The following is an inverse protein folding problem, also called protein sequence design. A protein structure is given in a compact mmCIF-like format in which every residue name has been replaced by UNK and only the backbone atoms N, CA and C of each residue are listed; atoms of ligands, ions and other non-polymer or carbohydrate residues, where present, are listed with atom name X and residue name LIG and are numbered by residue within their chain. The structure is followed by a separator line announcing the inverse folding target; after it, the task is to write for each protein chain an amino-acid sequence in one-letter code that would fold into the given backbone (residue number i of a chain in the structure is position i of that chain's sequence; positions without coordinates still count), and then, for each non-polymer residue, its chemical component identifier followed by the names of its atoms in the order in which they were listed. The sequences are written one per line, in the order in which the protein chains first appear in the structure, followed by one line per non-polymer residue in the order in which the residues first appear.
data_IF_923780616634
#
_entry.id   IF_923780616634
#
_cell.length_a   1.000
_cell.length_b   1.000
_cell.length_c   1.000
_cell.angle_alpha   90.00
_cell.angle_beta   90.00
_cell.angle_gamma   90.00
#
_symmetry.space_group_name_H-M   'P 1'
#
loop_
_entity.id
_entity.type
_entity.pdbx_description
1 polymer ?
#
# COMPACT_ATOMS: atom_id res chain seq x y z
N UNK A 1 24.38 2.12 6.18
CA UNK A 1 23.31 1.62 5.33
C UNK A 1 23.10 0.51 5.28
N UNK A 2 21.75 0.29 6.33
CA UNK A 2 21.38 -1.27 5.41
C UNK A 2 20.77 -1.23 4.28
N UNK A 3 20.85 -2.56 3.68
CA UNK A 3 20.45 -3.32 2.27
C UNK A 3 19.25 -3.45 2.02
N UNK A 4 18.72 -2.33 1.03
CA UNK A 4 17.21 -2.15 0.56
C UNK A 4 16.66 -2.92 -0.48
N UNK A 5 17.95 -3.67 -1.11
CA UNK A 5 17.57 -4.61 -1.98
C UNK A 5 16.81 -5.43 -1.94
N UNK A 6 15.58 -5.62 -2.92
CA UNK A 6 14.95 -7.05 -2.94
C UNK A 6 14.75 -7.74 -4.15
N UNK A 7 14.01 -8.74 -3.94
CA UNK A 7 14.00 -9.97 -5.52
C UNK A 7 12.30 -10.17 -5.50
N UNK A 8 11.88 -9.92 -6.88
CA UNK A 8 10.57 -10.56 -7.14
C UNK A 8 10.64 -11.54 -7.89
N UNK A 9 10.56 -12.83 -8.11
CA UNK A 9 11.10 -14.08 -9.09
C UNK A 9 13.01 -13.32 -9.64
N UNK A 10 12.84 -13.41 -10.86
CA UNK A 10 13.67 -12.76 -11.41
C UNK A 10 14.16 -10.93 -11.38
N UNK A 11 13.42 -10.64 -10.81
CA UNK A 11 13.25 -8.89 -10.84
C UNK A 11 14.37 -8.39 -9.42
N UNK A 12 15.05 -7.71 -9.60
CA UNK A 12 16.18 -7.06 -8.64
C UNK A 12 15.61 -5.62 -8.77
N UNK A 13 15.41 -5.21 -7.43
CA UNK A 13 14.44 -4.06 -7.27
C UNK A 13 15.86 -3.70 -6.09
N UNK A 14 16.49 -2.20 -6.56
CA UNK A 14 17.30 -1.22 -5.43
C UNK A 14 16.78 -0.82 -4.27
N UNK A 15 15.75 -0.77 -4.09
CA UNK A 15 14.47 -0.77 -3.12
C UNK A 15 13.31 -1.17 -2.93
N UNK A 16 12.34 -0.96 -2.43
CA UNK A 16 11.16 -2.24 -2.13
C UNK A 16 10.56 -0.95 -2.74
N UNK A 17 10.36 0.34 -2.87
CA UNK A 17 9.78 1.23 -3.17
C UNK A 17 9.22 1.87 -4.39
N UNK A 18 8.04 1.50 -5.47
CA UNK A 18 7.94 1.31 -6.69
C UNK A 18 6.68 2.22 -6.57
N UNK A 19 6.04 2.85 -8.35
CA UNK A 19 4.99 3.20 -8.39
C UNK A 19 4.15 2.54 -8.43
N UNK A 20 2.86 3.16 -8.53
CA UNK A 20 1.29 2.47 -8.50
C UNK A 20 0.94 2.51 -9.90
N UNK A 21 0.26 1.32 -10.64
CA UNK A 21 -0.55 1.67 -11.79
C UNK A 21 -1.69 2.95 -11.47
N UNK A 22 -1.17 4.25 -11.57
CA UNK A 22 -2.08 5.28 -11.42
C UNK A 22 -1.73 6.64 -11.99
N UNK A 23 -2.12 7.86 -11.69
CA UNK A 23 -1.86 9.18 -12.29
C UNK A 23 -0.48 9.78 -12.47
N UNK A 24 0.76 9.07 -11.68
CA UNK A 24 2.02 9.27 -11.48
C UNK A 24 2.72 8.70 -12.16
N UNK A 25 2.27 7.17 -13.13
CA UNK A 25 3.24 6.64 -13.90
C UNK A 25 1.80 6.36 -15.52
N UNK A 26 1.36 7.79 -15.44
CA UNK A 26 0.49 7.90 -17.06
C UNK A 26 1.10 7.55 -18.51
N UNK A 27 2.58 7.78 -18.12
CA UNK A 27 3.54 7.70 -19.33
C UNK A 27 4.51 7.69 -19.07
N UNK A 28 5.85 7.30 -20.06
CA UNK A 28 7.19 6.98 -19.85
C UNK A 28 7.70 8.29 -19.22
N UNK A 29 7.75 9.13 -20.06
CA UNK A 29 8.24 9.97 -19.12
C UNK A 29 8.13 10.30 -17.65
N UNK A 30 7.11 10.75 -17.08
CA UNK A 30 6.31 10.04 -15.38
C UNK A 30 7.07 8.86 -14.90
N UNK A 31 7.32 7.93 -16.15
CA UNK A 31 7.92 6.91 -15.17
C UNK A 31 9.38 7.01 -14.71
N UNK A 32 9.95 7.94 -15.66
CA UNK A 32 11.40 8.53 -15.77
C UNK A 32 11.59 9.12 -14.53
N UNK A 33 10.79 10.02 -14.09
CA UNK A 33 11.11 11.30 -13.58
C UNK A 33 10.78 10.63 -11.94
N UNK A 34 9.49 9.05 -11.92
CA UNK A 34 9.88 8.67 -10.54
C UNK A 34 10.79 8.14 -10.10
N UNK A 35 11.64 7.44 -11.32
CA UNK A 35 12.91 6.62 -11.03
C UNK A 35 13.90 7.65 -10.59
N UNK A 36 14.27 8.53 -11.36
CA UNK A 36 15.12 9.56 -10.99
C UNK A 36 14.74 10.70 -9.68
N UNK A 37 13.84 10.47 -9.10
CA UNK A 37 12.83 10.44 -7.61
C UNK A 37 13.17 9.67 -6.51
N UNK A 38 13.70 8.30 -6.98
CA UNK A 38 14.04 7.54 -6.25
C UNK A 38 13.11 5.85 -5.99
N UNK A 39 12.31 5.67 -7.43
CA UNK A 39 11.63 4.63 -7.28
C UNK A 39 12.27 3.75 -7.40
N UNK A 40 12.30 2.65 -7.37
CA UNK A 40 13.18 0.83 -7.14
C UNK A 40 12.28 0.59 -8.31
N UNK A 41 11.27 0.59 -8.98
CA UNK A 41 10.77 -0.39 -10.19
C UNK A 41 9.35 1.00 -10.32
N UNK A 42 8.82 0.41 -11.27
CA UNK A 42 7.80 0.76 -12.07
C UNK A 42 6.71 0.04 -12.50
N UNK A 43 5.49 0.55 -12.09
CA UNK A 43 4.08 -0.37 -12.30
C UNK A 43 3.35 1.16 -13.31
N UNK A 44 3.37 0.73 -14.21
CA UNK A 44 2.50 1.39 -15.60
C UNK A 44 1.12 2.17 -15.32
N UNK A 45 0.82 3.24 -15.65
CA UNK A 45 -0.74 2.99 -16.03
C UNK A 45 -1.55 1.84 -16.71
N UNK A 46 -2.41 1.43 -15.80
CA UNK A 46 -3.01 0.49 -16.38
C UNK A 46 -3.54 1.13 -17.91
N UNK A 47 -3.66 0.55 -18.96
CA UNK A 47 -4.17 -0.09 -20.41
C UNK A 47 -5.50 -1.14 -20.41
N UNK A 48 -6.20 -0.66 -21.69
CA UNK A 48 -6.73 -1.74 -22.04
C UNK A 48 -7.27 -1.58 -23.41
N UNK A 49 -8.25 -2.09 -24.09
CA UNK A 49 -8.51 -2.26 -25.41
C UNK A 49 -8.27 -0.78 -25.83
N UNK A 50 -9.07 0.19 -25.58
CA UNK A 50 -9.29 1.11 -25.70
C UNK A 50 -9.05 2.44 -24.71
N UNK A 51 -8.42 3.31 -25.03
CA UNK A 51 -8.35 4.77 -24.10
C UNK A 51 -9.60 5.00 -23.04
N UNK A 52 -9.07 5.53 -22.09
CA UNK A 52 -10.29 5.59 -21.17
C UNK A 52 -10.93 7.54 -21.42
N UNK A 53 -12.25 7.25 -21.09
CA UNK A 53 -13.15 8.26 -21.37
C UNK A 53 -13.36 8.55 -19.33
N UNK A 54 -12.24 9.53 -18.70
CA UNK A 54 -12.65 10.12 -17.46
C UNK A 54 -13.43 10.49 -17.27
N UNK A 55 -14.28 10.26 -15.98
CA UNK A 55 -14.82 11.64 -15.49
C UNK A 55 -14.43 13.33 -14.79
N UNK A 56 -15.30 13.66 -15.17
CA UNK A 56 -14.25 14.85 -14.54
C UNK A 56 -14.66 15.64 -13.91
N UNK A 57 -14.69 16.52 -12.59
CA UNK A 57 -13.21 16.37 -12.08
C UNK A 57 -12.76 14.99 -11.17
N UNK A 58 -11.78 14.39 -11.70
CA UNK A 58 -11.61 13.19 -11.31
C UNK A 58 -10.55 12.85 -10.17
N UNK A 59 -10.10 13.79 -9.81
CA UNK A 59 -9.10 13.55 -8.29
C UNK A 59 -9.42 15.15 -7.32
N UNK A 60 -9.84 14.50 -6.11
CA UNK A 60 -9.84 15.82 -4.96
C UNK A 60 -8.68 15.42 -3.93
N UNK A 61 -8.24 16.05 -3.37
CA UNK A 61 -7.82 15.96 -1.91
C UNK A 61 -8.66 16.82 -1.11
N UNK A 62 -9.03 15.93 -0.14
CA UNK A 62 -9.78 15.84 1.23
C UNK A 62 -9.10 15.90 2.70
N UNK A 63 -9.74 16.44 3.56
CA UNK A 63 -8.89 16.15 4.69
C UNK A 63 -9.43 14.93 5.48
N UNK A 64 -9.77 14.19 4.95
CA UNK A 64 -10.16 12.43 4.99
C UNK A 64 -9.40 11.65 4.51
N UNK A 65 -9.00 12.28 3.35
CA UNK A 65 -8.12 11.30 2.26
C UNK A 65 -8.20 11.89 1.09
N UNK A 66 -7.75 11.12 0.04
CA UNK A 66 -8.08 11.38 -1.38
C UNK A 66 -8.91 10.79 -2.50
N UNK A 67 -9.84 11.25 -3.06
CA UNK A 67 -11.01 11.01 -3.82
C UNK A 67 -10.41 10.83 -5.49
N UNK A 68 -10.72 9.70 -6.24
CA UNK A 68 -10.61 9.37 -7.25
C UNK A 68 -11.80 9.05 -7.85
N UNK A 69 -11.89 8.92 -9.21
CA UNK A 69 -12.94 8.80 -10.28
C UNK A 69 -11.96 8.26 -11.84
N UNK A 70 -10.79 7.77 -11.29
CA UNK A 70 -9.49 7.49 -12.46
C UNK A 70 -10.53 5.91 -12.76
N UNK A 71 -9.98 5.93 -14.33
CA UNK A 71 -9.77 4.50 -14.80
C UNK A 71 -8.69 3.80 -15.23
N UNK A 72 -8.58 3.63 -16.48
CA UNK A 72 -7.55 3.21 -17.24
C UNK A 72 -6.29 3.88 -17.89
N UNK A 73 -5.51 4.30 -18.80
CA UNK A 73 -4.78 4.79 -19.57
C UNK A 73 -6.06 5.49 -20.58
N UNK A 74 -5.86 6.92 -20.08
CA UNK A 74 -6.57 8.12 -21.45
C UNK A 74 -5.25 8.01 -22.70
N UNK A 75 -4.27 7.80 -22.69
CA UNK A 75 -3.76 7.20 -23.77
C UNK A 75 -4.00 5.99 -24.69
N UNK A 76 -3.76 5.65 -25.82
CA UNK A 76 -4.36 4.72 -26.35
C UNK A 76 -2.85 3.60 -26.45
N UNK A 77 -3.37 2.62 -26.61
CA UNK A 77 -2.48 1.33 -26.30
C UNK A 77 -1.36 1.47 -27.35
N UNK A 78 -1.62 2.23 -28.87
CA UNK A 78 -0.91 1.98 -29.33
C UNK A 78 0.38 2.75 -29.07
N UNK A 79 0.50 4.15 -28.72
CA UNK A 79 1.18 5.14 -28.01
C UNK A 79 1.90 4.75 -27.15
N UNK A 80 1.35 3.85 -26.08
CA UNK A 80 2.40 3.04 -25.03
C UNK A 80 3.49 2.00 -25.60
N UNK A 81 2.94 1.51 -26.87
CA UNK A 81 3.23 0.19 -27.23
C UNK A 81 4.97 1.10 -28.60
N UNK A 82 4.66 1.97 -29.03
CA UNK A 82 5.47 2.86 -30.20
C UNK A 82 6.10 3.23 -29.17
N UNK A 83 5.66 4.43 -27.71
CA UNK A 83 6.82 5.15 -27.34
C UNK A 83 7.25 4.90 -25.96
N UNK A 84 5.90 5.20 -24.88
CA UNK A 84 6.10 5.06 -23.60
C UNK A 84 6.55 3.45 -22.96
N UNK A 85 6.60 2.80 -23.43
CA UNK A 85 6.84 1.14 -22.66
C UNK A 85 8.57 1.36 -22.90
N UNK A 86 9.41 1.85 -24.34
CA UNK A 86 10.16 1.86 -24.38
C UNK A 86 11.19 3.14 -23.72
N UNK A 87 10.40 4.37 -23.35
CA UNK A 87 10.94 4.86 -22.45
C UNK A 87 11.06 4.75 -20.86
N UNK A 88 9.86 4.04 -20.64
CA UNK A 88 9.70 3.66 -19.11
C UNK A 88 10.85 2.21 -18.65
N UNK A 89 11.35 1.42 -19.65
CA UNK A 89 12.27 0.69 -20.15
C UNK A 89 13.84 1.40 -19.58
N UNK A 90 13.88 2.88 -20.63
CA UNK A 90 14.92 3.35 -20.29
C UNK A 90 15.62 3.97 -19.07
N UNK A 91 14.60 3.76 -18.05
CA UNK A 91 15.24 4.06 -16.65
C UNK A 91 15.90 3.11 -16.01
N UNK A 92 15.93 1.90 -16.12
CA UNK A 92 17.03 1.34 -15.83
C UNK A 92 16.34 0.11 -14.56
N UNK A 93 15.51 0.07 -14.53
CA UNK A 93 14.80 -0.42 -13.31
C UNK A 93 13.70 -1.45 -13.55
N UNK A 94 13.26 -2.64 -12.72
CA UNK A 94 11.88 -3.05 -13.65
C UNK A 94 10.93 -2.61 -13.94
N UNK A 95 10.08 -3.12 -14.54
CA UNK A 95 8.98 -2.27 -15.05
C UNK A 95 7.78 -3.56 -15.14
N UNK A 96 6.69 -3.16 -14.61
CA UNK A 96 5.87 -4.16 -14.08
C UNK A 96 4.79 -3.26 -15.34
N UNK A 97 4.15 -3.94 -16.26
CA UNK A 97 2.98 -3.38 -16.94
C UNK A 97 1.67 -4.01 -16.64
N UNK A 98 0.78 -2.69 -16.36
CA UNK A 98 -0.31 -2.83 -15.68
C UNK A 98 -1.67 -3.10 -16.81
N UNK A 99 -2.05 -3.74 -17.02
CA UNK A 99 -3.83 -4.09 -17.95
C UNK A 99 -4.62 -4.65 -17.39
N UNK A 100 -6.06 -4.38 -17.91
CA UNK A 100 -7.56 -4.49 -17.15
C UNK A 100 -8.08 -4.14 -18.77
N UNK A 101 -9.47 -4.76 -18.32
CA UNK A 101 -10.36 -4.98 -17.26
C UNK A 101 -10.82 -6.49 -17.28
N UNK A 102 -11.41 -7.07 -18.31
CA UNK A 102 -12.33 -8.38 -18.44
C UNK A 102 -11.03 -9.49 -18.74
N UNK A 103 -11.05 -10.18 -19.16
CA UNK A 103 -10.70 -11.40 -20.08
C UNK A 103 -10.43 -11.18 -21.10
N UNK A 104 -11.79 -10.70 -21.72
CA UNK A 104 -11.54 -10.66 -23.58
C UNK A 104 -10.71 -9.22 -23.50
N UNK A 105 -10.64 -8.22 -23.09
CA UNK A 105 -9.92 -7.27 -22.94
C UNK A 105 -8.61 -7.31 -23.02
N UNK A 106 -8.28 -8.40 -21.62
CA UNK A 106 -6.75 -8.78 -21.54
C UNK A 106 -6.43 -9.71 -22.49
N UNK A 107 -6.80 -10.53 -22.79
CA UNK A 107 -6.16 -11.67 -24.23
C UNK A 107 -5.89 -10.65 -25.55
N UNK A 108 -6.80 -9.48 -25.24
CA UNK A 108 -6.30 -8.75 -26.72
C UNK A 108 -4.91 -8.13 -26.69
N UNK A 109 -5.07 -7.31 -25.25
CA UNK A 109 -4.03 -6.49 -25.12
C UNK A 109 -2.52 -7.05 -24.18
N UNK A 110 -2.56 -8.54 -23.52
CA UNK A 110 -1.51 -9.20 -23.05
C UNK A 110 -0.33 -9.64 -24.20
N UNK A 111 -0.54 -9.93 -25.70
CA UNK A 111 0.12 -10.01 -26.26
C UNK A 111 0.83 -8.79 -26.92
N UNK A 112 0.38 -7.45 -26.90
CA UNK A 112 1.03 -6.77 -27.17
C UNK A 112 1.82 -5.96 -26.46
N UNK A 113 1.75 -6.27 -24.96
CA UNK A 113 2.96 -5.50 -24.15
C UNK A 113 3.87 -6.48 -23.77
N UNK A 114 3.95 -7.72 -24.03
CA UNK A 114 4.72 -9.21 -24.04
C UNK A 114 6.61 -8.62 -24.05
N UNK A 115 6.73 -8.05 -24.81
CA UNK A 115 8.12 -7.26 -25.38
C UNK A 115 8.51 -6.44 -24.65
N UNK A 116 7.86 -5.89 -23.66
CA UNK A 116 8.24 -4.55 -23.02
C UNK A 116 8.26 -5.20 -21.29
N UNK A 117 7.24 -5.92 -20.89
CA UNK A 117 7.26 -6.01 -19.18
C UNK A 117 8.20 -7.20 -19.19
N UNK A 118 8.86 -6.90 -17.64
CA UNK A 118 9.76 -7.60 -17.14
C UNK A 118 8.27 -8.69 -16.14
N UNK A 119 7.19 -7.57 -15.62
CA UNK A 119 6.26 -8.54 -15.36
C UNK A 119 4.80 -8.10 -15.80
N UNK A 120 3.79 -8.28 -15.23
CA UNK A 120 2.43 -7.79 -15.47
C UNK A 120 1.75 -7.49 -14.56
N UNK A 121 1.09 -6.82 -14.20
CA UNK A 121 -0.50 -6.48 -13.40
C UNK A 121 -1.44 -6.27 -13.69
N UNK A 122 -2.45 -7.50 -13.62
CA UNK A 122 -3.86 -6.80 -13.62
C UNK A 122 -4.73 -6.25 -12.54
N UNK A 123 -5.17 -5.39 -13.62
CA UNK A 123 -6.54 -4.45 -12.61
C UNK A 123 -7.40 -4.75 -13.23
N UNK A 124 -8.29 -5.40 -12.37
CA UNK A 124 -10.05 -5.63 -12.92
C UNK A 124 -11.00 -5.18 -11.84
N UNK A 125 -10.24 -4.04 -11.19
CA UNK A 125 -11.59 -3.18 -10.10
C UNK A 125 -12.37 -4.28 -9.80
N UNK A 126 -12.78 -5.24 -9.41
CA UNK A 126 -13.48 -6.31 -9.09
C UNK A 126 -13.66 -6.18 -7.42
N UNK A 127 -14.94 -5.78 -7.14
CA UNK A 127 -15.30 -6.14 -5.30
C UNK A 127 -16.60 -6.94 -5.15
N UNK A 128 -16.65 -7.77 -5.99
CA UNK A 128 -18.07 -8.71 -5.93
C UNK A 128 -17.83 -10.41 -4.91
N UNK A 129 -17.93 -11.06 -4.77
CA UNK A 129 -17.57 -12.16 -3.95
C UNK A 129 -17.61 -13.55 -4.82
N UNK A 130 -17.82 -13.44 -5.78
CA UNK A 130 -17.58 -14.72 -6.86
C UNK A 130 -16.06 -14.57 -7.75
N UNK A 131 -15.51 -15.13 -7.32
CA UNK A 131 -13.89 -15.22 -8.03
C UNK A 131 -13.62 -15.71 -9.75
N UNK A 132 -14.75 -16.14 -10.37
CA UNK A 132 -15.11 -16.42 -11.65
C UNK A 132 -14.14 -15.19 -13.13
N UNK A 133 -14.68 -13.79 -12.73
CA UNK A 133 -14.29 -12.98 -13.19
C UNK A 133 -12.93 -12.45 -13.13
N UNK A 134 -12.38 -12.96 -12.34
CA UNK A 134 -10.80 -12.57 -11.67
C UNK A 134 -9.80 -13.87 -12.26
N UNK A 135 -10.28 -14.98 -11.81
CA UNK A 135 -9.39 -15.94 -12.32
C UNK A 135 -9.39 -16.01 -13.90
N UNK A 136 -10.81 -16.05 -14.76
CA UNK A 136 -10.49 -15.95 -16.37
C UNK A 136 -10.07 -14.61 -16.89
N UNK A 137 -9.65 -13.82 -16.01
CA UNK A 137 -8.81 -12.59 -16.01
C UNK A 137 -7.59 -13.11 -16.33
N UNK A 138 -6.99 -13.91 -15.09
CA UNK A 138 -6.04 -14.24 -14.92
C UNK A 138 -5.09 -15.60 -15.93
N UNK A 139 -5.97 -16.27 -16.17
CA UNK A 139 -5.61 -17.19 -17.23
C UNK A 139 -5.87 -17.01 -18.69
N UNK A 140 -6.79 -15.70 -19.40
CA UNK A 140 -6.63 -14.97 -20.23
C UNK A 140 -5.19 -14.65 -20.27
N UNK A 141 -4.56 -13.79 -19.75
CA UNK A 141 -3.17 -13.41 -19.26
C UNK A 141 -2.26 -14.41 -19.44
N UNK A 142 -2.41 -14.98 -18.29
CA UNK A 142 -1.01 -16.51 -18.65
C UNK A 142 -1.52 -17.35 -19.53
N UNK A 143 -2.11 -17.61 -20.62
CA UNK A 143 -2.40 -17.95 -22.20
C UNK A 143 -1.36 -17.16 -22.71
N UNK A 144 -0.98 -15.99 -22.55
CA UNK A 144 -0.28 -15.20 -23.63
C UNK A 144 0.94 -14.90 -23.18
N UNK A 145 1.06 -14.78 -21.65
CA UNK A 145 2.53 -14.32 -21.19
C UNK A 145 3.43 -15.42 -20.78
N UNK A 146 5.11 -15.35 -20.66
CA UNK A 146 5.86 -16.20 -20.30
C UNK A 146 6.44 -15.47 -19.29
N UNK A 147 6.07 -14.29 -18.62
CA UNK A 147 6.57 -13.23 -17.73
C UNK A 147 5.65 -13.54 -16.24
N UNK A 148 5.91 -13.36 -15.37
CA UNK A 148 5.31 -13.16 -14.17
C UNK A 148 3.98 -12.56 -14.21
N UNK A 149 2.77 -12.50 -13.89
CA UNK A 149 1.33 -12.28 -13.56
C UNK A 149 1.17 -12.08 -12.24
N UNK A 150 1.00 -10.63 -11.94
CA UNK A 150 0.12 -10.08 -10.33
C UNK A 150 -1.40 -10.28 -10.57
N UNK A 151 -1.83 -10.27 -9.51
CA UNK A 151 -3.30 -9.92 -9.80
C UNK A 151 -3.43 -8.85 -8.80
N UNK A 152 -3.85 -7.53 -9.15
CA UNK A 152 -4.26 -6.82 -7.99
C UNK A 152 -5.58 -6.75 -7.69
N UNK A 153 -5.72 -6.64 -6.24
CA UNK A 153 -6.69 -7.30 -5.52
C UNK A 153 -7.67 -5.79 -5.03
N UNK A 154 -8.37 -5.53 -5.47
CA UNK A 154 -9.67 -5.03 -4.24
C UNK A 154 -9.32 -5.57 -2.69
N UNK A 155 -9.85 -3.76 -1.93
CA UNK A 155 -10.06 -4.74 -0.47
C UNK A 155 -11.49 -5.54 -0.41
N UNK A 156 -11.43 -6.72 0.19
CA UNK A 156 -12.20 -7.44 -0.16
C UNK A 156 -12.44 -8.48 1.76
N UNK A 157 -13.65 -8.48 2.02
CA UNK A 157 -14.20 -9.04 3.29
C UNK A 157 -13.24 -10.26 3.75
N UNK A 158 -13.46 -11.04 2.67
CA UNK A 158 -12.87 -12.36 2.82
C UNK A 158 -11.52 -12.93 1.55
N UNK A 159 -10.40 -11.87 1.78
CA UNK A 159 -9.30 -11.60 1.28
C UNK A 159 -8.98 -13.32 1.03
N UNK A 160 -8.59 -14.27 2.07
CA UNK A 160 -8.05 -15.60 2.70
C UNK A 160 -8.57 -16.24 1.13
N UNK A 161 -10.18 -16.22 1.01
CA UNK A 161 -10.60 -17.62 0.13
C UNK A 161 -10.46 -16.59 -1.65
N UNK A 162 -10.41 -15.36 -1.72
CA UNK A 162 -9.53 -15.00 -2.72
C UNK A 162 -8.16 -14.98 -3.45
N UNK A 163 -7.49 -14.76 -2.39
CA UNK A 163 -5.97 -14.76 -2.29
C UNK A 163 -5.75 -16.29 -2.85
N UNK A 164 -6.36 -17.49 -2.02
CA UNK A 164 -5.95 -18.52 -2.29
C UNK A 164 -6.33 -18.95 -3.90
N UNK A 165 -7.64 -18.30 -4.06
CA UNK A 165 -8.38 -18.87 -5.13
C UNK A 165 -7.62 -18.14 -6.61
N UNK A 166 -7.02 -17.09 -6.61
CA UNK A 166 -5.86 -16.64 -7.68
C UNK A 166 -4.61 -17.40 -7.69
N UNK A 167 -3.96 -18.00 -6.13
CA UNK A 167 -3.30 -18.45 -6.40
C UNK A 167 -3.27 -19.64 -7.11
N UNK A 168 -4.23 -20.77 -6.44
CA UNK A 168 -4.62 -21.88 -7.16
C UNK A 168 -5.21 -22.02 -8.60
N UNK A 169 -5.49 -20.81 -9.21
CA UNK A 169 -5.21 -20.38 -10.96
C UNK A 169 -4.16 -20.14 -11.72
N UNK A 170 -3.27 -19.60 -10.92
CA UNK A 170 -1.98 -19.76 -11.40
C UNK A 170 -1.08 -18.20 -11.60
N UNK A 171 -1.64 -17.12 -10.22
CA UNK A 171 -0.92 -16.53 -10.03
C UNK A 171 0.55 -16.43 -9.62
N UNK A 172 1.46 -15.14 -10.22
CA UNK A 172 2.55 -15.39 -9.56
C UNK A 172 2.97 -14.21 -8.48
N UNK A 173 2.17 -13.79 -8.16
CA UNK A 173 1.79 -12.83 -7.28
C UNK A 173 0.56 -11.92 -7.04
N UNK A 174 0.48 -11.66 -5.69
CA UNK A 174 -0.58 -10.69 -5.84
C UNK A 174 -0.20 -8.65 -5.34
N UNK A 175 -1.56 -8.04 -5.43
CA UNK A 175 -1.04 -6.37 -5.12
C UNK A 175 -2.31 -5.78 -4.66
N UNK A 176 -1.81 -5.32 -3.56
CA UNK A 176 -3.06 -5.19 -2.91
C UNK A 176 -2.85 -4.07 -1.55
N UNK A 177 -3.35 -3.37 -1.93
CA UNK A 177 -4.88 -3.13 -2.22
C UNK A 177 -5.32 -2.03 -3.38
N UNK A 178 -6.41 -2.06 -4.19
CA UNK A 178 -6.61 -0.99 -4.76
C UNK A 178 -7.51 -0.02 -4.21
N UNK A 179 -8.11 0.77 -4.72
CA UNK A 179 -8.58 2.15 -3.80
C UNK A 179 -10.18 1.31 -2.90
N UNK A 180 -10.66 1.79 -2.25
CA UNK A 180 -11.59 1.65 -1.31
C UNK A 180 -12.94 2.44 -1.81
N UNK A 181 -13.70 1.63 -1.78
CA UNK A 181 -15.44 2.94 -2.43
C UNK A 181 -16.79 1.36 -2.89
N UNK A 182 -17.55 2.23 -3.23
CA UNK A 182 -17.54 3.75 -3.40
C UNK A 182 -17.66 4.84 -2.54
N UNK A 183 -16.95 6.30 -2.61
CA UNK A 183 -17.25 6.97 -1.63
C UNK A 183 -17.94 8.43 -2.29
N UNK A 184 -18.24 9.09 -1.06
CA UNK A 184 -18.51 10.67 -1.40
C UNK A 184 -17.90 11.53 -0.46
N UNK A 185 -17.92 12.77 -1.36
CA UNK A 185 -17.76 13.66 -0.08
C UNK A 185 -17.96 15.07 -1.68
N UNK A 186 -18.62 15.77 -0.36
CA UNK A 186 -19.67 17.18 -0.69
C UNK A 186 -18.75 18.20 -0.83
N UNK A 187 -19.39 19.18 -1.14
CA UNK A 187 -18.65 20.47 -1.20
C UNK A 187 -19.44 21.33 -0.66
N UNK A 188 -19.44 21.56 0.74
CA UNK A 188 -20.57 22.19 2.04
C UNK A 188 -20.97 23.54 1.37
N UNK A 189 -20.19 24.08 0.87
CA UNK A 189 -20.64 25.84 0.17
C UNK A 189 -21.31 25.68 -0.90
N UNK A 190 -21.64 24.74 -1.84
CA UNK A 190 -22.47 24.21 -2.83
C UNK A 190 -23.45 23.72 -2.81
N UNK A 191 -23.35 22.08 -2.06
CA UNK A 191 -24.22 21.63 -2.08
C UNK A 191 -23.69 20.29 -3.08
N UNK A 192 -22.62 20.63 -4.05
CA UNK A 192 -22.38 19.31 -4.76
C UNK A 192 -21.44 18.56 -4.49
N UNK A 193 -21.42 17.07 -5.16
CA UNK A 193 -20.34 16.31 -4.77
C UNK A 193 -18.71 17.09 -5.57
N UNK A 194 -18.27 16.21 -5.15
CA UNK A 194 -16.99 16.73 -5.42
C UNK A 194 -15.94 16.51 -6.64
N UNK A 195 -16.44 14.99 -6.73
CA UNK A 195 -16.39 14.14 -7.84
C UNK A 195 -17.18 14.10 -8.96
N UNK A 196 -16.69 13.72 -10.70
CA UNK A 196 -17.51 14.36 -11.98
C UNK A 196 -18.07 12.98 -12.10
N UNK A 197 -18.32 12.05 -11.53
CA UNK A 197 -18.85 10.57 -11.95
C UNK A 197 -20.67 10.91 -12.05
N UNK A 198 -21.29 10.19 -12.53
CA UNK A 198 -22.86 9.96 -12.91
C UNK A 198 -23.42 10.80 -11.49
N UNK A 199 -22.74 9.47 -10.32
CA UNK A 199 -23.51 9.28 -8.63
C UNK A 199 -22.97 10.87 -7.91
N UNK A 200 -21.98 10.92 -8.32
CA UNK A 200 -21.01 12.02 -7.82
C UNK A 200 -20.12 10.98 -6.46
N UNK A 201 -20.06 9.66 -6.71
CA UNK A 201 -19.37 9.05 -6.35
C UNK A 201 -17.99 8.97 -6.81
N UNK A 202 -17.15 8.59 -6.23
CA UNK A 202 -15.19 8.16 -6.00
C UNK A 202 -14.74 6.80 -5.25
N UNK A 203 -13.54 6.61 -5.60
CA UNK A 203 -13.11 5.61 -4.52
C UNK A 203 -11.75 6.33 -3.83
N UNK A 204 -11.67 5.98 -2.44
CA UNK A 204 -10.80 6.21 -1.52
C UNK A 204 -9.69 6.36 -1.63
N UNK A 205 -8.73 6.67 -1.19
CA UNK A 205 -7.19 5.95 -1.36
C UNK A 205 -6.41 7.17 -0.51
N UNK A 206 -4.80 7.09 -0.08
CA UNK A 206 -3.72 7.94 0.39
C UNK A 206 -3.53 7.22 2.13
N UNK A 207 -3.34 7.66 2.80
CA UNK A 207 -3.33 7.32 4.28
C UNK A 207 -4.05 6.94 4.76
N UNK A 208 -5.60 7.17 4.92
CA UNK A 208 -7.17 6.82 5.76
C UNK A 208 -7.13 5.05 5.39
N UNK A 209 -6.70 4.44 3.76
CA UNK A 209 -6.45 3.14 3.74
C UNK A 209 -5.61 2.37 3.98
N UNK A 210 -4.59 2.93 4.71
CA UNK A 210 -3.56 1.87 5.41
C UNK A 210 -3.38 0.89 5.80
N UNK A 211 -4.25 1.07 7.20
CA UNK A 211 -4.70 -0.14 8.41
C UNK A 211 -5.79 -1.23 7.37
N UNK A 212 -6.71 -0.65 6.69
CA UNK A 212 -7.13 -1.63 5.28
C UNK A 212 -5.83 -2.64 4.31
N UNK A 213 -5.18 -1.57 3.97
CA UNK A 213 -4.31 -2.70 2.93
C UNK A 213 -3.08 -3.39 4.07
N UNK A 214 -2.87 -2.91 5.07
CA UNK A 214 -2.47 -3.87 6.08
C UNK A 214 -3.04 -5.23 6.26
N UNK A 215 -4.09 -4.91 6.54
CA UNK A 215 -5.08 -5.63 7.00
C UNK A 215 -4.94 -7.12 6.13
N UNK A 216 -5.50 -6.58 4.72
CA UNK A 216 -5.57 -7.27 3.51
C UNK A 216 -4.19 -7.99 3.53
N UNK A 217 -2.89 -7.40 3.58
CA UNK A 217 -1.72 -8.13 2.92
C UNK A 217 -1.14 -9.43 4.05
N UNK A 218 -1.46 -8.99 5.18
CA UNK A 218 -0.85 -9.64 6.56
C UNK A 218 -2.63 -11.17 6.29
N UNK A 219 -3.75 -10.98 6.44
CA UNK A 219 -4.64 -12.25 5.81
C UNK A 219 -4.57 -12.86 4.64
N UNK A 220 -3.72 -12.60 3.58
CA UNK A 220 -3.27 -13.06 2.01
C UNK A 220 -2.01 -13.93 2.47
N UNK A 221 -1.23 -13.28 3.18
CA UNK A 221 0.05 -13.92 3.78
C UNK A 221 0.32 -14.86 4.46
N UNK A 222 -0.94 -15.36 5.18
CA UNK A 222 -1.16 -16.69 5.32
C UNK A 222 -1.61 -17.69 4.83
N UNK A 223 -1.65 -17.18 3.90
CA UNK A 223 -2.62 -18.54 2.99
C UNK A 223 -1.83 -18.61 1.99
N UNK A 224 -1.07 -17.93 1.05
CA UNK A 224 -0.35 -18.38 -0.40
C UNK A 224 0.86 -17.76 -0.15
N UNK A 225 1.40 -18.78 -1.10
CA UNK A 225 3.16 -18.68 -0.84
C UNK A 225 3.90 -17.49 -2.12
N UNK A 226 2.68 -17.26 -2.85
CA UNK A 226 3.20 -16.23 -3.90
C UNK A 226 3.43 -14.86 -3.25
N UNK A 227 4.85 -13.96 -3.93
CA UNK A 227 4.61 -12.23 -3.14
C UNK A 227 3.74 -12.11 -3.51
N UNK A 228 3.63 -10.96 -2.56
CA UNK A 228 2.80 -9.87 -2.48
C UNK A 228 3.75 -8.61 -2.14
N UNK A 229 3.25 -7.55 -3.25
CA UNK A 229 3.20 -5.75 -3.63
C UNK A 229 2.35 -5.48 -2.71
N UNK A 230 2.52 -4.64 -1.34
CA UNK A 230 1.97 -3.89 -0.89
C UNK A 230 1.11 -2.55 -1.37
N UNK A 231 -0.13 -2.08 -1.75
CA UNK A 231 -0.31 -0.83 -1.77
C UNK A 231 -1.63 0.12 -1.42
N UNK A 232 -0.94 0.95 -0.37
CA UNK A 232 -2.35 1.67 0.09
C UNK A 232 -2.13 2.75 1.24
N UNK A 233 -1.80 3.84 0.89
CA UNK A 233 -1.75 4.75 2.19
C UNK A 233 -0.04 5.05 2.95
N UNK A 234 0.93 4.27 2.01
CA UNK A 234 2.00 5.21 2.18
C UNK A 234 2.67 6.34 2.15
N UNK A 235 2.98 6.90 2.93
CA UNK A 235 3.75 7.94 3.13
C UNK A 235 5.13 8.64 3.54
N UNK A 236 5.58 7.29 4.17
CA UNK A 236 7.02 7.31 4.62
C UNK A 236 7.38 6.36 4.60
N UNK A 237 8.72 5.84 5.41
CA UNK A 237 9.28 4.81 5.58
C UNK A 237 8.93 4.15 6.44
N UNK A 238 8.56 3.98 7.54
CA UNK A 238 7.43 3.52 8.41
C UNK A 238 6.21 2.62 7.68
N UNK A 239 5.70 3.26 6.95
CA UNK A 239 4.38 3.04 6.20
C UNK A 239 5.08 2.14 5.48
N UNK A 240 6.19 1.91 4.98
CA UNK A 240 6.98 0.62 3.84
C UNK A 240 7.16 -0.70 5.38
N UNK A 241 7.91 -0.19 6.30
CA UNK A 241 7.96 -0.87 7.19
C UNK A 241 6.80 -1.98 7.56
N UNK A 242 5.61 -1.25 8.44
CA UNK A 242 4.57 -1.82 8.74
C UNK A 242 3.58 -2.94 7.62
N UNK A 243 3.80 -2.66 6.21
CA UNK A 243 3.37 -3.60 5.40
C UNK A 243 4.47 -4.71 4.88
N UNK A 244 5.44 -3.79 5.11
CA UNK A 244 6.81 -5.73 4.63
C UNK A 244 6.41 -6.59 6.08
N UNK A 245 6.13 -5.67 7.20
CA UNK A 245 5.89 -6.91 8.58
C UNK A 245 4.69 -7.48 8.45
N UNK A 246 3.70 -6.81 7.48
CA UNK A 246 2.35 -7.53 7.39
C UNK A 246 2.94 -8.73 6.59
N UNK A 247 3.18 -8.81 5.54
CA UNK A 247 4.10 -10.09 4.90
C UNK A 247 4.32 -9.47 3.21
N UNK A 248 4.65 -8.18 3.27
CA UNK A 248 4.61 -7.62 1.93
C UNK A 248 6.14 -7.60 1.45
N UNK A 249 6.58 -7.94 -0.05
CA UNK A 249 8.04 -8.64 -0.95
C UNK A 249 8.36 -6.82 -1.22
N UNK A 250 7.56 -6.31 -1.73
CA UNK A 250 8.00 -4.65 -2.07
C UNK A 250 6.69 -3.96 -1.83
N UNK A 251 6.67 -2.88 -2.00
CA UNK A 251 4.86 -1.78 -2.03
C UNK A 251 5.14 -0.50 -3.13
N UNK A 252 4.14 -0.80 -3.92
CA UNK A 252 3.74 0.97 -4.42
C UNK A 252 2.98 1.82 -3.59
N UNK A 253 3.32 2.80 -4.13
CA UNK A 253 3.05 4.42 -3.91
C UNK A 253 2.24 5.40 -4.88
N UNK A 254 1.28 5.50 -4.83
CA UNK A 254 0.16 6.12 -6.01
C UNK A 254 0.02 7.53 -5.30
N UNK A 255 -0.91 7.83 -4.60
CA UNK A 255 -1.10 9.34 -4.01
C UNK A 255 -0.45 10.25 -3.15
N UNK A 256 0.46 9.48 -2.46
CA UNK A 256 1.75 10.69 -1.88
C UNK A 256 2.42 11.15 -3.00
N UNK A 257 2.68 10.39 -3.86
CA UNK A 257 3.53 10.63 -5.29
C UNK A 257 2.98 11.90 -6.14
N UNK A 258 1.52 11.80 -6.05
CA UNK A 258 0.64 12.68 -6.75
C UNK A 258 0.74 14.19 -6.23
N UNK A 259 0.53 14.14 -4.75
CA UNK A 259 0.73 15.04 -3.60
C UNK A 259 1.93 15.98 -3.74
N UNK A 260 2.93 15.13 -3.66
CA UNK A 260 4.70 15.97 -3.02
C UNK A 260 5.44 15.46 -3.98
N UNK A 261 4.66 14.76 -5.72
CA UNK A 261 5.49 14.93 -6.75
C UNK A 261 7.01 13.39 -6.53
N UNK A 262 7.45 13.10 -7.25
CA UNK A 262 8.55 12.08 -7.63
C UNK A 262 9.57 12.43 -6.28
N UNK A 263 10.04 12.89 -6.05
CA UNK A 263 10.93 12.86 -4.70
C UNK A 263 10.29 12.73 -3.84
N UNK A 264 9.27 11.92 -3.24
CA UNK A 264 8.75 11.41 -2.51
C UNK A 264 9.56 9.82 -2.46
N UNK A 265 9.71 9.60 -3.15
CA UNK A 265 10.22 7.95 -3.42
C UNK A 265 11.75 8.05 -2.81
N UNK A 266 12.62 8.84 -2.72
CA UNK A 266 13.59 8.99 -2.24
C UNK A 266 13.43 9.36 -0.98
N UNK A 267 12.60 10.18 -0.48
CA UNK A 267 12.51 10.53 0.60
C UNK A 267 11.59 9.18 1.54
N UNK A 268 10.71 8.68 0.70
CA UNK A 268 10.16 7.04 1.73
C UNK A 268 11.82 6.22 1.92
N UNK A 269 12.68 5.82 0.95
CA UNK A 269 13.23 4.98 1.15
C UNK A 269 14.71 5.54 2.03
N UNK A 270 14.96 7.10 2.04
CA UNK A 270 16.01 7.38 3.03
C UNK A 270 14.84 6.95 4.50
N UNK A 271 13.67 7.02 5.06
CA UNK A 271 12.84 7.19 6.00
C UNK A 271 12.89 5.77 6.59
N UNK A 272 12.48 4.83 5.84
CA UNK A 272 12.58 3.19 5.38
C UNK A 272 14.46 2.55 6.04
N UNK A 273 15.96 3.29 5.41
CA UNK A 273 16.59 3.25 6.04
C UNK A 273 17.21 3.71 7.59
N UNK A 274 16.49 4.89 7.58
CA UNK A 274 16.77 5.45 9.03
C UNK A 274 15.65 4.43 9.91
N UNK A 275 14.90 4.08 9.66
CA UNK A 275 14.28 2.97 10.49
C UNK A 275 14.61 1.46 10.67
N UNK A 276 15.30 1.41 10.10
CA UNK A 276 15.86 0.13 9.86
C UNK A 276 16.70 -0.04 10.82
N UNK A 277 18.18 1.01 10.91
CA UNK A 277 19.64 1.23 11.36
C UNK A 277 19.03 1.59 12.95
N UNK A 278 18.38 2.39 13.24
CA UNK A 278 17.72 2.52 14.12
C UNK A 278 17.13 1.63 15.52
N UNK A 279 16.61 0.28 14.17
CA UNK A 279 16.20 -1.10 15.21
C UNK A 279 16.70 -2.06 14.60
N UNK A 280 17.97 -1.89 14.23
CA UNK A 280 18.93 -2.89 14.51
C UNK A 280 19.15 -4.21 13.24
N UNK A 281 18.72 -3.93 12.50
CA UNK A 281 17.99 -4.49 10.96
C UNK A 281 19.40 -3.60 9.91
N UNK A 282 20.34 -4.93 9.18
CA UNK A 282 20.91 -5.01 8.40
C UNK A 282 20.59 -4.75 6.90
N UNK A 283 19.34 -5.81 6.86
CA UNK A 283 18.41 -5.86 5.74
C UNK A 283 17.30 -5.52 5.58
N UNK A 284 16.66 -4.97 4.83
CA UNK A 284 15.05 -5.02 4.38
C UNK A 284 14.29 -6.21 4.46
N UNK A 285 14.75 -7.39 3.97
CA UNK A 285 14.16 -8.54 3.96
C UNK A 285 13.56 -9.21 5.57
N UNK A 286 15.00 -9.05 6.36
CA UNK A 286 14.75 -8.98 7.93
C UNK A 286 13.92 -8.89 8.76
N UNK A 287 12.49 -7.62 8.08
CA UNK A 287 11.59 -7.35 8.82
C UNK A 287 10.45 -8.07 7.84
N UNK A 288 10.26 -8.80 6.86
CA UNK A 288 9.25 -9.34 6.17
C UNK A 288 8.38 -10.25 7.47
N UNK A 289 7.45 -10.41 7.23
CA UNK A 289 6.43 -11.31 7.84
C UNK A 289 6.43 -11.45 9.36
N UNK A 290 7.23 -10.45 9.98
CA UNK A 290 7.40 -10.65 11.11
C UNK A 290 6.18 -10.30 12.06
N UNK A 291 5.14 -9.71 11.74
CA UNK A 291 4.01 -9.92 12.62
C UNK A 291 3.57 -10.74 12.66
N UNK A 292 3.11 -11.82 12.03
CA UNK A 292 3.11 -13.41 12.31
C UNK A 292 3.73 -13.51 13.28
N UNK A 293 5.11 -13.64 13.45
CA UNK A 293 5.61 -14.16 14.50
C UNK A 293 5.70 -13.14 16.18
N UNK A 294 5.04 -11.82 15.62
CA UNK A 294 4.71 -11.45 17.19
C UNK A 294 2.99 -11.21 17.53
N UNK A 295 2.24 -11.91 16.35
CA UNK A 295 1.41 -11.96 17.29
C UNK A 295 1.13 -13.49 17.67
N UNK A 296 1.98 -14.71 17.59
CA UNK A 296 1.71 -15.24 18.50
C UNK A 296 2.24 -15.09 19.22
N UNK A 297 3.16 -14.22 20.28
CA UNK A 297 3.87 -13.90 20.75
C UNK A 297 2.60 -13.08 22.25
N UNK A 298 1.60 -12.63 21.44
CA UNK A 298 0.69 -11.82 21.93
C UNK A 298 -0.20 -12.69 22.98
N UNK A 299 -0.53 -11.62 24.21
CA UNK A 299 -1.20 -12.46 25.36
C UNK A 299 -3.10 -11.56 25.10
N UNK A 300 -4.10 -12.36 24.86
CA UNK A 300 -5.35 -12.11 24.71
C UNK A 300 -5.64 -11.91 26.53
N UNK A 301 -5.96 -10.10 26.48
CA UNK A 301 -6.13 -9.94 27.77
C UNK A 301 -7.29 -8.95 27.77
N UNK A 302 -8.05 -9.21 28.73
CA UNK A 302 -8.82 -8.57 29.24
C UNK A 302 -8.89 -7.17 30.72
N UNK A 303 -8.00 -7.37 31.07
CA UNK A 303 -7.74 -6.51 32.74
C UNK A 303 -6.41 -5.36 31.94
N UNK A 304 -6.64 -4.37 32.43
CA UNK A 304 -6.37 -3.43 32.67
C UNK A 304 -4.39 -3.86 32.78
N UNK A 305 -3.64 -3.33 31.71
CA UNK A 305 -2.23 -3.01 32.13
C UNK A 305 -1.75 -1.74 31.56
N UNK A 306 -1.48 -0.58 32.36
CA UNK A 306 -0.42 0.64 32.46
C UNK A 306 0.42 0.19 31.06
N UNK A 307 0.90 1.52 30.34
CA UNK A 307 1.96 1.84 29.25
C UNK A 307 3.07 1.93 30.67
N UNK A 308 4.88 1.14 29.94
CA UNK A 308 5.35 1.97 30.59
C UNK A 308 6.19 3.11 29.71
N UNK A 309 6.62 4.01 30.80
CA UNK A 309 7.22 5.53 30.66
C UNK A 309 8.98 5.24 30.56
N UNK A 310 9.53 5.74 29.29
CA UNK A 310 10.76 5.93 28.66
C UNK A 310 10.89 7.67 29.21
N UNK A 311 11.32 8.15 30.10
CA UNK A 311 11.58 9.85 30.59
C UNK A 311 12.27 10.10 29.93
N UNK A 312 13.51 9.65 29.67
CA UNK A 312 14.60 10.26 28.48
C UNK A 312 13.88 10.71 27.47
N UNK A 313 12.85 10.11 26.67
CA UNK A 313 12.14 9.86 25.04
C UNK A 313 10.94 11.04 25.83
N UNK A 314 10.53 11.52 26.61
CA UNK A 314 9.44 12.67 27.24
C UNK A 314 9.87 14.28 27.22
N UNK A 315 9.07 14.72 25.89
CA UNK A 315 9.45 15.94 25.94
C UNK A 315 8.30 17.51 26.58
N UNK A 316 7.54 16.32 27.23
CA UNK A 316 6.74 17.23 28.48
C UNK A 316 5.05 17.64 27.09
N UNK A 317 5.13 17.49 26.07
CA UNK A 317 4.32 17.91 25.47
C UNK A 317 2.70 17.46 25.64
N UNK A 318 2.03 17.03 26.48
CA UNK A 318 1.38 16.77 27.16
C UNK A 318 -0.02 16.43 26.46
N UNK A 319 0.41 15.55 25.06
CA UNK A 319 -0.32 15.30 24.37
C UNK A 319 -1.34 13.53 24.70
N UNK A 320 -0.49 13.00 25.87
CA UNK A 320 -0.90 11.93 26.31
C UNK A 320 -2.15 12.17 27.67
N UNK A 321 -1.65 13.31 27.89
CA UNK A 321 -2.77 13.65 28.92
C UNK A 321 -3.96 14.26 28.45
N UNK A 322 -3.83 15.56 27.23
CA UNK A 322 -5.28 15.74 27.14
C UNK A 322 -5.53 14.77 26.18
N UNK A 323 -5.34 13.74 25.80
CA UNK A 323 -6.26 12.30 25.10
C UNK A 323 -6.37 11.18 26.28
N UNK A 324 -5.96 11.26 27.67
CA UNK A 324 -6.67 10.35 28.30
C UNK A 324 -7.82 10.37 29.28
N UNK A 325 -8.99 10.43 28.94
CA UNK A 325 -10.48 10.41 29.30
C UNK A 325 -10.52 9.50 30.61
N UNK A 326 -9.54 9.12 31.22
CA UNK A 326 -9.89 8.51 32.32
C UNK A 326 -8.80 8.78 33.37
N UNK A 327 -8.02 10.22 33.25
CA UNK A 327 -7.76 10.64 33.61
C UNK A 327 -6.16 10.40 34.53
N UNK A 328 -5.44 9.51 33.99
CA UNK A 328 -4.77 8.64 34.39
C UNK A 328 -3.14 8.73 34.93
N UNK A 329 -3.14 10.25 33.66
CA UNK A 329 -1.50 10.46 33.54
C UNK A 329 -1.37 12.14 33.77
N UNK A 330 0.08 11.96 34.64
CA UNK A 330 0.17 13.41 35.13
C UNK A 330 1.68 14.00 34.43
N UNK A 331 1.92 14.67 33.76
CA UNK A 331 3.14 15.37 33.41
C UNK A 331 3.73 16.70 34.30
N UNK A 332 4.57 16.75 35.08
CA UNK A 332 5.00 17.28 35.43
C UNK A 332 6.60 17.30 35.47
N UNK A 333 7.68 17.43 36.46
CA UNK A 333 9.19 16.78 36.27
C UNK A 333 9.35 15.43 35.53
N UNK A 334 8.51 14.51 35.98
CA UNK A 334 8.47 13.45 35.33
C UNK A 334 6.99 13.08 34.48
N UNK A 335 6.90 12.39 33.56
CA UNK A 335 5.98 11.36 33.62
C UNK A 335 5.25 10.41 34.89
N UNK A 336 4.19 10.54 35.28
CA UNK A 336 3.48 9.57 35.79
C UNK A 336 2.11 8.95 35.60
N UNK A 337 2.09 7.79 35.38
CA UNK A 337 0.93 6.97 35.29
C UNK A 337 0.22 6.18 36.75
N UNK A 338 -1.04 6.80 36.93
CA UNK A 338 -2.22 6.14 37.78
C UNK A 338 -2.46 4.80 37.27
N UNK A 339 -2.09 3.80 37.53
CA UNK A 339 -2.14 2.41 37.80
C UNK A 339 -3.94 1.91 37.70
N UNK A 340 -4.11 2.67 38.61
CA UNK A 340 -5.32 2.65 39.53
C UNK A 340 -6.60 3.35 38.36
N UNK A 341 -6.22 3.95 37.74
CA UNK A 341 -7.19 4.73 36.90
C UNK A 341 -7.21 4.23 35.73
N UNK A 342 -5.53 3.98 35.17
CA UNK A 342 -5.37 3.29 33.79
C UNK A 342 -6.40 2.04 33.34
N UNK A 343 -6.96 2.18 32.48
CA UNK A 343 -8.01 1.29 31.78
C UNK A 343 -7.00 0.45 30.97
N UNK A 344 -5.59 0.91 30.38
CA UNK A 344 -4.87 0.24 29.59
C UNK A 344 -5.09 0.55 28.00
N UNK A 345 -6.00 1.21 27.66
CA UNK A 345 -6.34 1.29 26.27
C UNK A 345 -5.41 1.83 24.97
N UNK A 346 -4.29 2.10 25.75
CA UNK A 346 -3.07 2.37 24.94
C UNK A 346 -3.38 3.33 23.94
N UNK A 347 -4.28 4.04 23.85
CA UNK A 347 -4.47 5.52 23.30
C UNK A 347 -3.14 6.52 22.94
N UNK A 348 -2.57 6.56 24.17
CA UNK A 348 -1.67 7.57 24.71
C UNK A 348 -0.05 7.24 24.01
N UNK A 349 0.18 6.08 23.96
CA UNK A 349 1.21 5.13 23.27
C UNK A 349 1.31 5.72 21.45
N UNK A 350 0.17 5.85 21.02
CA UNK A 350 -0.03 6.40 19.33
C UNK A 350 -0.32 7.76 19.54
N UNK A 351 -0.20 8.56 20.59
CA UNK A 351 -0.45 9.76 20.27
C UNK A 351 0.89 10.43 20.97
N UNK A 352 2.06 9.56 21.78
CA UNK A 352 3.04 10.28 21.72
C UNK A 352 3.88 10.30 20.52
N UNK A 353 4.35 11.51 20.21
CA UNK A 353 5.45 12.40 19.04
C UNK A 353 6.44 11.55 19.46
N UNK A 354 7.12 10.99 20.40
CA UNK A 354 8.48 10.33 20.87
C UNK A 354 8.95 9.56 21.66
N UNK A 355 7.47 8.41 21.03
CA UNK A 355 7.35 6.71 21.58
C UNK A 355 7.69 6.58 23.08
N UNK A 356 7.96 7.87 23.92
CA UNK A 356 8.13 7.83 24.84
C UNK A 356 7.13 6.66 25.54
N UNK A 357 6.32 6.44 25.16
CA UNK A 357 5.27 5.17 26.28
C UNK A 357 5.00 3.97 25.37
N UNK A 358 5.31 2.67 25.81
CA UNK A 358 5.23 1.55 24.91
C UNK A 358 4.14 0.00 25.91
N UNK A 359 3.37 -0.42 25.35
CA UNK A 359 2.34 -0.95 25.76
C UNK A 359 3.21 -2.75 25.55
N UNK A 360 3.03 -3.29 26.85
CA UNK A 360 3.39 -4.87 26.79
C UNK A 360 2.33 -5.72 26.54
N UNK A 361 2.55 -6.37 25.01
CA UNK A 361 1.68 -6.72 24.11
C UNK A 361 1.93 -8.33 24.22
N UNK A 362 2.95 -8.54 24.83
CA UNK A 362 3.17 -10.53 25.17
C UNK A 362 2.78 -10.49 26.72
N UNK A 363 3.01 -11.95 27.31
CA UNK A 363 2.61 -12.25 28.76
C UNK A 363 3.29 -10.97 29.72
N UNK A 364 2.63 -10.60 30.99
CA UNK A 364 3.08 -9.49 31.45
C UNK A 364 3.06 -10.60 32.91
N UNK A 365 4.77 -10.86 33.48
CA UNK A 365 5.33 -11.64 34.86
C UNK A 365 3.92 -10.84 35.94
N UNK A 366 3.53 -11.44 36.18
CA UNK A 366 2.66 -11.77 37.52
C UNK A 366 3.83 -10.73 38.68
N UNK A 367 3.60 -9.89 38.97
CA UNK A 367 4.26 -9.18 40.31
C UNK A 367 4.16 -9.43 41.65
#
# INVERSE_FOLDING_TARGET
MANLKVKIHDMEFPNPIMTAAGPGAKDGDLCIEAVKGGAGGICTKTISVLPADVPRPCMANTNSGFLNTELWSELPKEQWIAEEYAKAKSAGVPVIISMGYTAEDIAKVAPLVKPYADAVELSTHYVGTDVTPIVNALKAAKAALDVPVFMKMSPHTDIQTIAKAVEEAGADGLVMINSFGPCMAIDVETGFPIMGSKTGYGWLSGAPIRPLAVRCIYEASKVVNIPIIGVGGITCGRDVAEMMMAGASAVQTCTEAILKGPQVYRKIARELNEFLEANGYSDVNEIKGLAHKKVQEMEFRTHAVAPQVDQDKCIKCKKCVTSCVYEAIEVGDEMVIDEDKCFGCGLCVTRCPKRALTMQMGAVEAK
#
